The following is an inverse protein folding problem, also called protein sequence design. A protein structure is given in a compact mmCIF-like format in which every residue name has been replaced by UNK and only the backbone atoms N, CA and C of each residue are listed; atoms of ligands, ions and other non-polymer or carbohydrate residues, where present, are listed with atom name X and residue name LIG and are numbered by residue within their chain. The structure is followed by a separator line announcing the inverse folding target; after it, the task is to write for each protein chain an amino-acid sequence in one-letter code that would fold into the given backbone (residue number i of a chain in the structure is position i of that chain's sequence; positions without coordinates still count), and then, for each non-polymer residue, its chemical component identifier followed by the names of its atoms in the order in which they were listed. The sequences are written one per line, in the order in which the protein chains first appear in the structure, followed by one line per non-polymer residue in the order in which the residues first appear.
data_IF_075042994985
#
_entry.id   IF_075042994985
#
_cell.length_a   1.000
_cell.length_b   1.000
_cell.length_c   1.000
_cell.angle_alpha   90.00
_cell.angle_beta   90.00
_cell.angle_gamma   90.00
#
_symmetry.space_group_name_H-M   'P 1'
#
loop_
_entity.id
_entity.type
_entity.pdbx_description
1 polymer ?
#
# COMPACT_ATOMS: atom_id res chain seq x y z
N UNK A 1 -8.48 -0.52 -15.50
CA UNK A 1 -9.09 -1.09 -15.68
C UNK A 1 -10.45 -0.89 -15.04
N UNK A 2 -11.36 -0.23 -15.60
CA UNK A 2 -12.69 0.67 -14.57
C UNK A 2 -13.45 -0.72 -13.36
N UNK A 3 -13.31 -0.42 -12.12
CA UNK A 3 -13.88 -1.42 -11.17
C UNK A 3 -15.60 -1.99 -11.74
N UNK A 4 -16.02 -1.26 -12.92
CA UNK A 4 -17.57 -1.83 -13.11
C UNK A 4 -18.05 -3.84 -12.31
N UNK A 5 -17.12 -4.04 -12.40
CA UNK A 5 -17.98 -5.53 -12.16
C UNK A 5 -18.08 -5.20 -10.36
N UNK A 6 -17.26 -4.58 -10.04
CA UNK A 6 -17.33 -4.01 -8.16
C UNK A 6 -18.76 -3.67 -8.16
N UNK A 7 -18.69 -2.76 -8.57
CA UNK A 7 -20.17 -2.43 -8.64
C UNK A 7 -21.36 -2.66 -9.47
N UNK A 8 -21.61 -3.52 -9.58
CA UNK A 8 -22.66 -4.04 -10.24
C UNK A 8 -22.60 -5.35 -9.43
N UNK A 9 -21.91 -6.21 -9.25
CA UNK A 9 -21.44 -7.48 -7.85
C UNK A 9 -22.10 -6.64 -6.62
N UNK A 10 -21.76 -5.23 -6.05
CA UNK A 10 -22.42 -4.95 -4.58
C UNK A 10 -23.80 -5.03 -4.83
N UNK A 11 -24.49 -5.06 -6.02
CA UNK A 11 -25.97 -4.83 -5.69
C UNK A 11 -26.69 -6.49 -6.09
N UNK A 12 -25.60 -7.32 -6.22
CA UNK A 12 -25.85 -8.86 -6.66
C UNK A 12 -25.69 -9.28 -5.46
N UNK A 13 -26.43 -9.20 -4.47
CA UNK A 13 -26.34 -10.49 -2.77
C UNK A 13 -26.06 -12.32 -3.43
N UNK A 14 -26.27 -12.84 -4.53
CA UNK A 14 -26.16 -13.76 -4.45
C UNK A 14 -25.09 -14.32 -4.56
N UNK A 15 -24.80 -15.41 -4.21
CA UNK A 15 -23.85 -16.49 -3.87
C UNK A 15 -23.64 -16.63 -5.43
N UNK A 16 -21.78 -17.27 -5.73
CA UNK A 16 -21.76 -17.94 -7.24
C UNK A 16 -22.67 -19.47 -6.99
N UNK A 17 -22.75 -20.04 -5.88
CA UNK A 17 -23.63 -20.94 -6.05
C UNK A 17 -25.17 -21.05 -6.34
N UNK A 18 -25.32 -19.79 -6.06
CA UNK A 18 -27.40 -19.61 -6.39
C UNK A 18 -27.39 -19.13 -7.90
N UNK A 19 -26.04 -19.10 -8.76
CA UNK A 19 -26.43 -18.24 -9.71
C UNK A 19 -25.76 -19.66 -10.65
N UNK A 20 -25.44 -20.62 -10.52
CA UNK A 20 -24.65 -21.67 -10.80
C UNK A 20 -25.58 -22.87 -10.98
N UNK A 21 -26.50 -23.41 -11.97
CA UNK A 21 -27.70 -24.36 -12.11
C UNK A 21 -27.77 -25.06 -12.73
N UNK A 22 -27.23 -26.30 -12.75
CA UNK A 22 -26.76 -27.78 -13.35
C UNK A 22 -25.90 -27.26 -14.67
N UNK A 23 -25.34 -26.64 -14.18
CA UNK A 23 -23.22 -26.21 -14.98
C UNK A 23 -23.51 -25.41 -15.83
N UNK A 24 -24.82 -24.95 -15.59
CA UNK A 24 -24.86 -23.30 -15.86
C UNK A 24 -25.43 -22.47 -15.73
N UNK A 25 -24.65 -21.12 -16.17
CA UNK A 25 -25.12 -19.58 -15.64
C UNK A 25 -26.54 -18.98 -15.52
N UNK A 26 -26.95 -19.09 -14.22
CA UNK A 26 -28.34 -18.57 -14.34
C UNK A 26 -28.54 -17.06 -13.81
N UNK A 27 -27.93 -16.32 -14.86
CA UNK A 27 -27.36 -14.75 -14.30
C UNK A 27 -28.55 -13.98 -14.62
N UNK A 28 -29.07 -12.32 -13.92
CA UNK A 28 -30.03 -11.83 -15.00
C UNK A 28 -29.17 -11.69 -15.97
N UNK A 29 -30.20 -10.96 -16.99
CA UNK A 29 -30.23 -10.46 -18.17
C UNK A 29 -29.50 -9.22 -18.31
N UNK A 30 -29.29 -8.33 -17.35
CA UNK A 30 -28.80 -7.61 -16.58
C UNK A 30 -27.11 -7.60 -16.93
N UNK A 31 -26.85 -8.83 -16.29
CA UNK A 31 -25.47 -8.84 -16.47
C UNK A 31 -25.00 -9.97 -18.07
N UNK A 32 -25.42 -10.09 -17.97
CA UNK A 32 -25.41 -10.94 -19.76
C UNK A 32 -25.23 -10.03 -20.75
N UNK A 33 -26.25 -9.37 -20.49
CA UNK A 33 -26.06 -7.87 -21.89
C UNK A 33 -24.78 -6.88 -21.19
N UNK A 34 -24.47 -7.01 -19.96
CA UNK A 34 -23.14 -5.77 -19.76
C UNK A 34 -22.21 -6.03 -20.26
N UNK A 35 -21.93 -7.90 -19.91
CA UNK A 35 -20.94 -8.54 -20.18
C UNK A 35 -20.80 -9.19 -21.82
N UNK A 36 -21.27 -9.00 -22.68
CA UNK A 36 -21.84 -8.88 -24.37
C UNK A 36 -20.89 -8.05 -24.65
N UNK A 37 -21.47 -6.76 -24.02
CA UNK A 37 -20.56 -5.37 -24.04
C UNK A 37 -19.24 -5.13 -24.23
N UNK A 38 -18.98 -6.63 -23.18
CA UNK A 38 -17.23 -6.23 -22.97
C UNK A 38 -16.89 -7.53 -23.95
N UNK A 39 -17.46 -8.28 -24.89
CA UNK A 39 -17.32 -9.24 -26.06
C UNK A 39 -17.08 -10.61 -25.01
N UNK A 40 -17.85 -10.71 -23.47
CA UNK A 40 -17.86 -12.00 -23.14
C UNK A 40 -18.69 -12.79 -23.07
N UNK A 41 -18.61 -13.42 -23.70
CA UNK A 41 -19.82 -14.97 -23.96
C UNK A 41 -19.71 -16.31 -22.33
N UNK A 42 -21.30 -15.68 -21.76
CA UNK A 42 -21.08 -16.55 -20.51
C UNK A 42 -20.89 -18.25 -20.84
N UNK A 43 -21.76 -18.51 -22.05
CA UNK A 43 -22.04 -19.55 -22.41
C UNK A 43 -20.65 -20.75 -22.57
N UNK A 44 -19.75 -19.79 -23.20
CA UNK A 44 -18.11 -20.16 -23.57
C UNK A 44 -17.50 -20.55 -22.49
N UNK A 45 -17.61 -20.01 -20.55
CA UNK A 45 -17.50 -20.05 -19.69
C UNK A 45 -17.29 -21.58 -19.39
N UNK A 46 -17.11 -22.44 -19.21
CA UNK A 46 -16.97 -23.85 -18.95
C UNK A 46 -16.48 -23.64 -17.29
N UNK A 47 -17.89 -24.31 -16.73
CA UNK A 47 -17.62 -24.90 -15.22
C UNK A 47 -17.22 -25.97 -15.22
N UNK A 48 -16.40 -26.23 -14.58
CA UNK A 48 -15.58 -27.11 -13.78
C UNK A 48 -15.90 -27.15 -12.33
N UNK A 49 -16.87 -28.31 -12.15
CA UNK A 49 -16.92 -28.33 -11.00
C UNK A 49 -16.44 -29.87 -9.95
N UNK A 50 -15.40 -30.60 -10.90
CA UNK A 50 -14.79 -31.51 -10.24
C UNK A 50 -13.37 -30.95 -9.95
N UNK A 51 -13.16 -30.01 -10.32
CA UNK A 51 -11.56 -29.22 -9.73
C UNK A 51 -11.97 -28.17 -8.07
N UNK A 52 -10.88 -28.70 -7.47
CA UNK A 52 -11.08 -27.67 -5.78
C UNK A 52 -10.99 -25.98 -6.64
N UNK A 53 -11.25 -25.71 -5.53
CA UNK A 53 -11.48 -23.91 -5.58
C UNK A 53 -10.04 -23.61 -5.55
N UNK A 54 -9.66 -22.44 -6.30
CA UNK A 54 -8.43 -22.11 -6.22
C UNK A 54 -8.01 -20.27 -5.85
N UNK A 55 -7.29 -19.90 -5.05
CA UNK A 55 -7.09 -18.62 -4.87
C UNK A 55 -6.78 -17.90 -5.86
N UNK A 56 -7.45 -16.82 -6.48
CA UNK A 56 -6.89 -15.67 -7.66
C UNK A 56 -6.78 -14.58 -7.34
N UNK A 57 -5.30 -14.06 -7.72
CA UNK A 57 -5.11 -12.97 -7.36
C UNK A 57 -5.99 -12.09 -8.21
N UNK A 58 -6.69 -10.78 -8.13
CA UNK A 58 -7.78 -9.94 -8.37
C UNK A 58 -6.54 -9.14 -9.35
N UNK A 59 -5.25 -8.13 -9.05
CA UNK A 59 -4.49 -7.17 -9.26
C UNK A 59 -3.42 -8.05 -9.91
N UNK A 60 -3.63 -9.22 -10.81
CA UNK A 60 -2.64 -10.08 -11.71
C UNK A 60 -3.47 -10.72 -12.99
N UNK A 61 -3.09 -10.24 -14.45
CA UNK A 61 -4.24 -10.83 -15.24
C UNK A 61 -3.87 -12.29 -15.38
N UNK A 62 -2.43 -12.75 -14.94
CA UNK A 62 -2.49 -14.33 -14.67
C UNK A 62 -2.93 -14.96 -13.96
N UNK A 63 -3.57 -14.15 -12.33
CA UNK A 63 -4.37 -14.97 -11.61
C UNK A 63 -3.22 -15.06 -10.18
N UNK A 64 -1.73 -14.90 -10.68
CA UNK A 64 -1.10 -15.41 -9.80
C UNK A 64 -0.26 -14.32 -8.85
N UNK A 65 -0.14 -14.68 -7.19
CA UNK A 65 -0.09 -14.01 -6.81
C UNK A 65 1.89 -13.35 -7.02
N UNK A 66 2.30 -12.19 -6.54
CA UNK A 66 3.36 -11.67 -6.04
C UNK A 66 3.80 -10.69 -5.46
N UNK A 67 4.84 -10.79 -4.73
CA UNK A 67 5.20 -9.52 -3.94
C UNK A 67 5.10 -8.18 -4.43
N UNK A 68 5.29 -8.41 -5.36
CA UNK A 68 5.60 -6.77 -6.22
C UNK A 68 3.75 -6.25 -6.27
N UNK A 69 3.25 -7.40 -7.12
CA UNK A 69 1.71 -6.85 -7.15
C UNK A 69 1.37 -6.55 -6.21
N UNK A 70 1.23 -7.40 -5.06
CA UNK A 70 0.75 -6.67 -3.73
C UNK A 70 1.26 -5.58 -3.02
N UNK A 71 2.79 -5.21 -2.87
CA UNK A 71 3.44 -4.16 -2.89
C UNK A 71 2.56 -3.17 -3.58
N UNK A 72 2.10 -2.94 -4.36
CA UNK A 72 1.91 -2.31 -5.67
C UNK A 72 0.48 -1.45 -5.71
N UNK A 73 -0.60 -2.59 -4.78
CA UNK A 73 -1.64 -2.02 -4.20
C UNK A 73 -1.49 -1.55 -2.81
N UNK A 74 -0.67 -1.98 -2.18
CA UNK A 74 -0.55 -0.86 -0.40
C UNK A 74 -0.16 0.01 -0.75
N UNK A 75 0.78 0.12 -1.47
CA UNK A 75 2.01 1.13 -1.21
C UNK A 75 1.38 2.64 -1.27
N UNK A 76 1.61 3.86 -0.95
CA UNK A 76 0.92 5.18 -1.14
C UNK A 76 2.19 5.30 -1.92
N UNK A 77 1.93 5.18 -3.32
CA UNK A 77 2.26 5.90 -4.54
C UNK A 77 3.64 7.14 -3.89
N UNK A 78 4.51 7.81 -3.35
CA UNK A 78 5.32 8.29 -2.72
C UNK A 78 5.43 9.15 -4.10
N UNK A 79 6.03 10.44 -4.22
CA UNK A 79 6.38 10.97 -5.52
C UNK A 79 8.20 10.40 -5.51
N UNK A 80 9.10 10.06 -6.15
CA UNK A 80 10.06 9.66 -6.04
C UNK A 80 10.55 11.39 -5.93
N UNK A 81 11.20 11.49 -4.70
CA UNK A 81 12.48 12.13 -4.74
C UNK A 81 13.68 12.32 -4.76
N UNK A 82 14.17 13.55 -5.45
CA UNK A 82 15.59 13.77 -5.80
C UNK A 82 16.83 12.63 -5.50
N UNK A 83 16.55 13.19 -3.66
CA UNK A 83 18.04 13.04 -3.43
C UNK A 83 17.90 11.55 -2.95
N UNK A 84 16.96 10.24 -3.23
CA UNK A 84 17.14 8.81 -2.63
C UNK A 84 18.11 7.87 -3.55
N UNK A 85 18.47 8.44 -4.71
CA UNK A 85 19.23 7.87 -5.59
C UNK A 85 20.80 8.09 -4.85
N UNK A 86 20.98 9.74 -4.38
CA UNK A 86 21.89 9.92 -4.01
C UNK A 86 22.31 9.59 -2.20
N UNK A 87 21.19 9.27 -1.47
CA UNK A 87 21.56 8.46 -0.14
C UNK A 87 21.95 6.67 -0.57
N UNK A 88 21.13 6.21 -1.58
CA UNK A 88 21.70 5.12 -2.19
C UNK A 88 22.89 4.18 -2.88
N UNK A 89 23.81 5.85 -3.09
CA UNK A 89 24.99 5.39 -3.66
C UNK A 89 25.61 4.47 -2.97
N UNK A 90 26.42 3.58 -3.87
CA UNK A 90 27.44 2.51 -3.24
C UNK A 90 28.57 3.43 -2.70
N UNK A 91 28.74 4.57 -2.74
CA UNK A 91 29.52 5.88 -2.27
C UNK A 91 29.71 5.64 -1.01
N UNK A 92 28.66 5.72 -0.16
CA UNK A 92 27.97 5.78 1.12
C UNK A 92 27.61 4.99 1.55
N UNK A 93 28.06 4.90 3.06
CA UNK A 93 28.28 3.60 4.06
C UNK A 93 26.79 3.56 4.35
N UNK A 94 26.57 2.35 4.27
CA UNK A 94 24.99 1.67 4.66
C UNK A 94 24.76 2.46 6.54
N UNK A 95 25.09 2.72 7.12
CA UNK A 95 24.80 3.66 8.56
C UNK A 95 24.56 5.55 8.07
N UNK A 96 24.70 5.68 7.14
CA UNK A 96 24.89 7.13 6.59
C UNK A 96 23.85 7.09 6.00
N UNK A 97 23.83 6.55 4.97
CA UNK A 97 22.70 6.20 4.22
C UNK A 97 21.11 6.00 5.02
N UNK A 98 21.34 5.03 5.89
CA UNK A 98 19.85 5.12 6.58
C UNK A 98 19.96 5.79 7.94
N UNK A 99 20.78 6.67 8.50
CA UNK A 99 20.72 7.73 8.99
C UNK A 99 20.31 9.03 8.24
N UNK A 100 20.56 9.27 6.72
CA UNK A 100 19.96 10.38 6.12
C UNK A 100 18.80 9.67 5.78
N UNK A 101 18.32 8.92 5.19
CA UNK A 101 17.31 8.38 4.85
C UNK A 101 15.92 8.67 5.91
N UNK A 102 16.49 8.53 7.17
CA UNK A 102 15.26 8.75 8.68
C UNK A 102 15.19 10.21 8.76
N UNK A 103 16.31 10.81 8.26
CA UNK A 103 16.76 12.46 8.93
C UNK A 103 15.55 13.09 7.89
N UNK A 104 15.87 12.87 6.39
CA UNK A 104 15.16 14.11 5.32
C UNK A 104 13.11 13.59 5.59
N UNK A 105 13.12 11.98 6.02
CA UNK A 105 11.84 11.49 6.36
C UNK A 105 11.31 12.22 7.92
N UNK A 106 11.92 12.70 8.49
CA UNK A 106 11.50 13.59 10.03
C UNK A 106 11.01 11.88 10.74
N UNK A 107 11.96 10.93 10.60
CA UNK A 107 11.82 9.68 10.81
C UNK A 107 12.93 9.13 12.19
N UNK A 108 13.78 10.12 12.61
CA UNK A 108 14.72 9.92 13.56
C UNK A 108 13.88 9.74 15.12
N UNK A 109 14.56 8.99 15.50
CA UNK A 109 13.61 9.15 17.29
C UNK A 109 13.82 9.89 17.99
N UNK A 110 13.50 11.14 17.44
CA UNK A 110 13.44 12.61 18.62
C UNK A 110 12.05 12.20 19.35
N UNK A 111 12.35 12.85 20.74
CA UNK A 111 11.19 12.79 21.81
C UNK A 111 9.86 13.10 20.98
N UNK A 112 9.57 14.14 20.35
CA UNK A 112 8.30 14.93 19.60
C UNK A 112 7.44 13.59 18.11
N UNK A 113 8.75 12.86 17.73
CA UNK A 113 8.62 11.71 16.78
C UNK A 113 8.10 10.34 17.88
N UNK A 114 8.39 10.24 18.77
CA UNK A 114 8.13 9.44 19.83
C UNK A 114 6.63 9.61 20.43
N UNK A 115 6.57 10.36 21.12
CA UNK A 115 5.20 10.89 21.42
C UNK A 115 4.01 11.14 20.26
N UNK A 116 4.44 11.24 18.97
CA UNK A 116 3.67 11.34 17.57
C UNK A 116 3.33 10.04 17.48
N UNK A 117 3.63 8.96 17.81
CA UNK A 117 3.47 7.46 17.93
C UNK A 117 3.17 7.02 19.42
N UNK A 118 2.92 7.89 20.24
CA UNK A 118 1.56 7.51 20.90
C UNK A 118 2.71 7.04 22.37
N UNK A 119 3.88 7.61 22.50
CA UNK A 119 4.56 7.50 23.58
C UNK A 119 4.46 8.48 24.68
N UNK A 120 4.12 8.61 26.17
CA UNK A 120 3.91 9.74 26.85
C UNK A 120 5.27 9.73 27.40
N UNK A 121 6.01 11.16 27.08
CA UNK A 121 7.22 11.61 27.41
C UNK A 121 7.31 12.82 27.40
N UNK A 122 7.73 13.56 28.53
CA UNK A 122 8.23 15.34 28.11
C UNK A 122 8.78 15.77 27.32
N UNK A 123 8.52 15.95 26.28
CA UNK A 123 9.35 16.46 24.98
C UNK A 123 10.50 17.68 25.32
N UNK A 124 11.29 17.27 25.55
CA UNK A 124 12.76 18.01 25.84
C UNK A 124 13.83 17.87 25.53
N UNK A 125 14.46 18.49 24.47
CA UNK A 125 15.51 18.47 24.02
C UNK A 125 16.81 17.75 25.21
N UNK A 126 17.66 16.18 24.52
CA UNK A 126 18.31 15.90 25.20
C UNK A 126 19.56 16.76 25.25
N UNK A 127 19.93 17.53 24.35
CA UNK A 127 21.05 18.50 24.74
C UNK A 127 21.20 19.33 25.32
N UNK A 128 20.37 20.71 25.42
CA UNK A 128 19.79 21.90 26.36
C UNK A 128 18.74 21.31 27.25
N UNK A 129 17.92 20.55 27.37
CA UNK A 129 16.51 21.00 28.08
C UNK A 129 15.79 21.61 28.07
N UNK A 130 15.79 22.79 27.31
CA UNK A 130 15.29 24.04 27.25
C UNK A 130 13.71 24.10 26.74
N UNK A 131 14.27 23.29 25.49
CA UNK A 131 12.77 23.29 24.10
C UNK A 131 12.49 22.20 24.12
N UNK A 132 11.61 21.82 22.99
CA UNK A 132 10.68 20.89 22.64
C UNK A 132 12.05 20.03 22.14
N UNK A 133 12.52 18.66 21.92
CA UNK A 133 13.16 18.18 20.89
C UNK A 133 12.72 17.40 19.72
N UNK A 134 13.31 18.44 18.59
CA UNK A 134 12.61 18.29 17.13
C UNK A 134 13.70 18.22 16.74
N UNK A 135 13.97 17.46 15.61
CA UNK A 135 15.29 17.97 14.20
C UNK A 135 15.65 18.88 13.90
N UNK A 136 14.42 19.97 13.77
CA UNK A 136 14.96 21.44 13.64
C UNK A 136 15.42 22.27 15.11
N UNK A 137 15.40 21.91 16.06
CA UNK A 137 15.94 21.95 17.38
C UNK A 137 17.48 21.52 17.40
N UNK A 138 17.12 20.12 17.23
CA UNK A 138 18.43 19.18 17.94
C UNK A 138 19.45 19.22 16.79
N UNK A 139 19.86 20.01 15.38
CA UNK A 139 20.27 19.89 14.41
C UNK A 139 20.68 21.30 14.01
N UNK A 140 19.64 22.54 14.14
CA UNK A 140 19.64 23.58 13.53
C UNK A 140 19.25 25.36 14.65
N UNK A 141 18.56 24.44 15.79
CA UNK A 141 18.66 26.03 16.82
C UNK A 141 18.72 25.32 18.42
N UNK A 142 19.23 24.37 18.74
CA UNK A 142 19.96 24.31 19.88
C UNK A 142 21.25 24.69 20.01
N UNK A 143 21.86 25.63 20.86
CA UNK A 143 22.64 26.03 21.34
C UNK A 143 23.85 25.46 21.29
N UNK A 144 23.57 24.03 21.89
CA UNK A 144 24.52 23.57 22.38
C UNK A 144 25.26 22.36 20.92
N UNK A 145 24.28 22.55 19.79
CA UNK A 145 24.76 21.90 18.56
C UNK A 145 25.19 22.72 17.56
N UNK A 146 24.60 23.87 17.74
CA UNK A 146 25.52 25.26 17.04
C UNK A 146 26.77 25.69 17.57
N UNK A 147 27.24 25.57 18.60
CA UNK A 147 28.46 25.96 19.29
C UNK A 147 30.03 24.97 19.02
N UNK A 148 29.64 23.47 18.54
CA UNK A 148 30.59 22.82 17.39
C UNK A 148 31.14 23.39 16.57
#
# INVERSE_FOLDING_TARGET
MLDIASDIWKHCKAKLGHIIHQNSWTTPPEIVEFLATLGIDLKSIMINNSDKDIRVWKHCPHGKFSVQSAYSQISSHRPKVWWFNYINSKAILPKIASFTWKFCNNALATEDNLCKRGWIMASRCSLCRCNLETLGHLFWRCPMSIQT
#
